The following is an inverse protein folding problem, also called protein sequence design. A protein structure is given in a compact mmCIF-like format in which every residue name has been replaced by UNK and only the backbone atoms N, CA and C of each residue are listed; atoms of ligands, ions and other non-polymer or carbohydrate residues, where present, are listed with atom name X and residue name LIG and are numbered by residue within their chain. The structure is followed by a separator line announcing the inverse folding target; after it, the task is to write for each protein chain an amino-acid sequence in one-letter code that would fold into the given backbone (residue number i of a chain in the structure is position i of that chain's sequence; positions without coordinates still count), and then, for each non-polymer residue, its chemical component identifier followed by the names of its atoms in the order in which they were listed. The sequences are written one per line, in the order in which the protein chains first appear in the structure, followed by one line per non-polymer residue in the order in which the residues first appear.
data_IF_585862335952
#
_entry.id   IF_585862335952
#
_cell.length_a   1.000
_cell.length_b   1.000
_cell.length_c   1.000
_cell.angle_alpha   90.00
_cell.angle_beta   90.00
_cell.angle_gamma   90.00
#
_symmetry.space_group_name_H-M   'P 1'
#
loop_
_entity.id
_entity.type
_entity.pdbx_description
1 polymer ?
#
# COMPACT_ATOMS: atom_id res chain seq x y z
N UNK A 1 -6.00 -3.14 18.28
CA UNK A 1 -4.56 -1.90 18.10
C UNK A 1 -4.14 -1.86 19.44
N UNK A 2 -4.60 -2.12 20.30
CA UNK A 2 -3.85 -2.74 21.81
C UNK A 2 -2.57 -3.37 20.97
N UNK A 3 -2.64 -4.33 20.58
CA UNK A 3 -1.70 -5.61 19.74
C UNK A 3 -0.70 -4.60 18.84
N UNK A 4 -0.46 -3.80 18.13
CA UNK A 4 0.48 -3.24 17.39
C UNK A 4 1.37 -2.50 18.17
N UNK A 5 0.61 -1.90 19.38
CA UNK A 5 1.57 -1.08 20.89
C UNK A 5 1.98 -1.95 21.81
N UNK A 6 1.08 -2.88 22.11
CA UNK A 6 1.75 -3.36 23.36
C UNK A 6 2.82 -4.09 22.45
N UNK A 7 3.14 -4.86 21.60
CA UNK A 7 4.43 -5.71 20.77
C UNK A 7 5.31 -4.60 20.71
N UNK A 8 5.12 -3.32 20.80
CA UNK A 8 5.85 -2.19 20.09
C UNK A 8 6.35 -2.05 18.84
N UNK A 9 5.53 -2.29 17.79
CA UNK A 9 5.81 -3.39 16.70
C UNK A 9 5.84 -1.53 15.57
N UNK A 10 6.88 -1.00 14.87
CA UNK A 10 6.72 -0.39 14.05
C UNK A 10 5.84 -0.01 13.31
N UNK A 11 4.61 -0.64 12.84
CA UNK A 11 3.54 -0.53 11.91
C UNK A 11 2.50 -1.27 11.59
N UNK A 12 1.93 -1.83 11.04
CA UNK A 12 1.33 -2.57 9.76
C UNK A 12 1.49 -2.53 8.43
N UNK A 13 1.02 -4.06 8.03
CA UNK A 13 1.52 -3.76 7.03
C UNK A 13 0.21 -4.42 6.18
N UNK A 14 -0.30 -4.42 4.92
CA UNK A 14 -1.36 -4.62 4.59
C UNK A 14 -0.61 -5.62 3.45
N UNK A 15 -0.82 -6.86 3.08
CA UNK A 15 -0.06 -7.61 2.32
C UNK A 15 -1.54 -7.93 0.87
N UNK A 16 -2.88 -7.71 1.35
CA UNK A 16 -3.48 -7.76 0.17
C UNK A 16 -4.71 -6.91 0.41
N UNK A 17 -4.14 -4.87 -0.31
CA UNK A 17 -5.07 -4.14 -0.12
C UNK A 17 -6.22 -4.20 -0.95
N UNK A 18 -6.50 -4.88 -2.13
CA UNK A 18 -6.87 -5.65 -3.18
C UNK A 18 -8.43 -6.33 -2.19
N UNK A 19 -7.74 -6.84 -1.13
CA UNK A 19 -8.98 -8.11 -0.67
C UNK A 19 -9.90 -7.01 0.24
N UNK A 20 -9.69 -5.70 0.45
CA UNK A 20 -10.47 -5.06 1.62
C UNK A 20 -11.62 -4.52 0.72
N UNK A 21 -12.75 -4.07 0.97
CA UNK A 21 -13.37 -2.93 0.29
C UNK A 21 -12.93 -2.19 -0.49
N UNK A 22 -12.13 -1.73 -1.50
CA UNK A 22 -11.57 -0.86 -2.00
C UNK A 22 -13.12 -0.49 -3.01
N UNK A 23 -13.88 -0.77 -3.38
CA UNK A 23 -14.57 -0.27 -3.81
C UNK A 23 -16.06 0.19 -3.39
N UNK A 24 -16.15 0.06 -1.91
CA UNK A 24 -17.10 0.54 -1.16
C UNK A 24 -18.44 -0.22 -1.37
N UNK A 25 -18.40 -0.82 -2.30
CA UNK A 25 -19.93 -1.71 -2.73
C UNK A 25 -20.50 -3.10 -1.90
N UNK A 26 -19.55 -3.19 -0.79
CA UNK A 26 -19.97 -4.12 0.19
C UNK A 26 -19.76 -3.41 1.98
N UNK A 27 -19.98 -3.76 2.72
CA UNK A 27 -19.71 -3.47 3.98
C UNK A 27 -20.77 -2.07 4.15
N UNK A 28 -21.23 -1.61 3.63
CA UNK A 28 -21.92 -0.06 3.78
C UNK A 28 -21.31 0.96 4.40
N UNK A 29 -19.90 0.18 4.40
CA UNK A 29 -18.63 1.63 5.85
C UNK A 29 -18.07 2.22 4.49
N UNK A 30 -18.10 2.63 3.35
CA UNK A 30 -17.13 3.13 2.30
C UNK A 30 -15.95 2.30 1.82
N UNK A 31 -15.14 3.07 1.10
CA UNK A 31 -14.01 2.22 0.52
C UNK A 31 -13.19 2.12 1.86
N UNK A 32 -12.52 1.10 1.50
CA UNK A 32 -11.10 0.64 2.29
C UNK A 32 -11.61 0.40 4.26
N UNK A 33 -12.96 -0.13 4.54
CA UNK A 33 -13.39 -0.07 5.97
C UNK A 33 -12.26 -0.79 6.90
N UNK A 34 -11.73 -1.64 6.40
CA UNK A 34 -10.85 -2.42 7.28
C UNK A 34 -9.33 -1.28 7.84
N UNK A 35 -8.79 -0.84 6.24
CA UNK A 35 -7.05 -0.29 6.16
C UNK A 35 -7.68 0.77 6.78
N UNK A 36 -8.95 2.09 6.32
CA UNK A 36 -9.57 2.86 7.41
C UNK A 36 -9.42 2.98 8.54
N UNK A 37 -10.54 2.27 9.55
CA UNK A 37 -9.91 1.58 11.08
C UNK A 37 -8.17 1.92 11.63
N UNK A 38 -7.75 0.67 10.83
CA UNK A 38 -6.77 1.10 11.57
C UNK A 38 -5.69 2.00 11.00
N UNK A 39 -5.52 2.90 9.97
CA UNK A 39 -4.92 3.76 9.94
C UNK A 39 -5.00 5.19 10.55
N UNK A 40 -6.72 5.07 10.96
CA UNK A 40 -6.79 6.18 11.87
C UNK A 40 -6.85 5.85 12.91
N UNK A 41 -6.93 4.70 13.57
CA UNK A 41 -6.53 4.37 14.82
C UNK A 41 -4.47 4.42 15.23
N UNK A 42 -3.95 4.22 14.30
CA UNK A 42 -2.70 4.93 14.23
C UNK A 42 -2.16 6.21 14.21
N UNK A 43 -3.45 6.76 13.50
CA UNK A 43 -3.06 8.36 13.46
C UNK A 43 -3.92 9.04 14.93
N UNK A 44 -4.24 8.49 15.27
CA UNK A 44 -5.48 9.43 16.39
C UNK A 44 -4.59 9.76 17.49
N UNK A 45 -3.39 8.32 17.55
CA UNK A 45 -2.86 8.07 18.94
C UNK A 45 -1.89 9.13 18.60
N UNK A 46 -1.26 9.66 17.89
CA UNK A 46 -0.31 10.84 17.42
C UNK A 46 -0.84 12.00 18.46
N UNK A 47 -1.91 12.60 18.06
CA UNK A 47 -2.18 13.65 19.15
C UNK A 47 -2.26 13.40 20.64
N UNK A 48 -2.97 12.49 20.76
CA UNK A 48 -2.60 11.50 22.55
C UNK A 48 -1.28 11.68 23.27
N UNK A 49 -0.96 11.50 22.80
CA UNK A 49 1.15 10.85 23.17
C UNK A 49 1.65 12.22 23.56
N UNK A 50 1.00 13.62 22.36
CA UNK A 50 2.25 14.57 22.24
C UNK A 50 1.25 15.42 23.51
N UNK A 51 0.65 15.29 24.51
CA UNK A 51 0.47 15.79 25.76
C UNK A 51 1.00 15.85 26.52
N UNK A 52 2.08 14.90 27.05
CA UNK A 52 2.46 14.43 28.28
C UNK A 52 4.00 14.22 28.37
N UNK A 53 4.71 14.26 27.14
CA UNK A 53 6.67 14.26 27.22
C UNK A 53 7.09 14.67 26.37
N UNK A 54 8.18 15.92 26.47
CA UNK A 54 9.27 16.15 25.71
C UNK A 54 9.87 14.84 24.72
N UNK A 55 10.22 15.32 23.54
CA UNK A 55 11.03 14.70 22.86
C UNK A 55 11.68 13.81 22.89
N UNK A 56 11.05 12.35 22.73
CA UNK A 56 11.92 11.24 21.87
C UNK A 56 11.28 11.24 20.91
N UNK A 57 12.57 10.72 20.01
CA UNK A 57 12.42 10.49 18.49
C UNK A 57 10.57 9.83 18.46
N UNK A 58 9.66 10.38 17.89
CA UNK A 58 8.47 10.12 17.89
C UNK A 58 8.77 9.15 16.70
N UNK A 59 9.02 8.12 16.60
CA UNK A 59 8.86 6.62 15.59
C UNK A 59 7.62 6.59 15.02
N UNK A 60 7.99 7.34 13.57
CA UNK A 60 6.68 7.50 12.76
C UNK A 60 6.24 6.06 12.56
N UNK A 61 5.37 5.79 12.48
CA UNK A 61 4.36 4.32 12.56
C UNK A 61 4.53 4.19 11.03
N UNK A 62 4.69 3.04 10.45
CA UNK A 62 4.62 3.04 8.94
C UNK A 62 3.41 1.67 8.54
N UNK A 63 2.49 2.47 7.80
CA UNK A 63 2.06 1.46 6.91
C UNK A 63 1.95 1.31 5.55
N UNK A 64 2.03 -0.10 5.94
CA UNK A 64 2.68 -0.92 4.51
C UNK A 64 1.75 -1.34 3.60
N UNK A 65 1.59 -0.94 2.18
CA UNK A 65 0.68 -1.52 1.42
C UNK A 65 1.39 -2.36 0.30
N UNK A 66 0.80 -3.45 0.31
CA UNK A 66 1.49 -4.79 -0.71
C UNK A 66 0.43 -4.12 -2.15
N UNK A 67 1.27 -3.70 -3.05
CA UNK A 67 0.05 -3.48 -4.46
C UNK A 67 0.59 -5.10 -5.30
N UNK A 68 -0.37 -6.06 -5.62
CA UNK A 68 0.24 -7.69 -6.18
C UNK A 68 -0.82 -7.32 -7.39
N UNK A 69 0.15 -6.64 -8.60
CA UNK A 69 -0.58 -7.08 -10.00
C UNK A 69 -0.81 -7.78 -10.19
N UNK A 70 -0.32 -9.38 -9.83
CA UNK A 70 0.29 -10.33 -10.29
C UNK A 70 -1.28 -11.49 -10.68
N UNK A 71 -2.15 -10.90 -9.66
CA UNK A 71 -3.16 -12.25 -9.11
C UNK A 71 -4.68 -11.26 -9.42
N UNK A 72 -4.42 -9.68 -8.95
CA UNK A 72 -5.35 -8.62 -8.68
C UNK A 72 -6.00 -8.03 -9.98
N UNK A 73 -6.04 -7.99 -10.60
CA UNK A 73 -5.64 -7.09 -11.86
C UNK A 73 -6.68 -8.78 -12.88
N UNK A 74 -6.48 -9.61 -12.79
CA UNK A 74 -7.32 -10.96 -13.40
C UNK A 74 -8.79 -11.30 -12.52
N UNK A 75 -8.82 -10.94 -11.37
CA UNK A 75 -10.05 -11.11 -11.14
C UNK A 75 -11.61 -10.94 -11.95
N UNK A 76 -12.56 -11.53 -11.53
CA UNK A 76 -13.79 -11.56 -12.26
C UNK A 76 -14.29 -9.76 -11.56
N UNK A 77 -14.94 -9.06 -12.52
CA UNK A 77 -15.67 -7.80 -12.31
C UNK A 77 -15.19 -6.54 -11.00
N UNK A 78 -16.37 -6.84 -10.10
CA UNK A 78 -15.80 -5.66 -9.09
C UNK A 78 -14.43 -6.21 -8.78
N UNK A 79 -14.28 -7.31 -8.75
CA UNK A 79 -12.90 -7.47 -7.72
C UNK A 79 -11.50 -7.21 -8.41
N UNK A 80 -11.79 -6.41 -9.89
CA UNK A 80 -10.55 -5.94 -10.57
C UNK A 80 -10.02 -4.94 -9.78
N UNK A 81 -8.67 -5.21 -9.52
CA UNK A 81 -7.76 -3.94 -8.90
C UNK A 81 -6.66 -3.67 -9.49
N UNK A 82 -6.90 -2.12 -9.59
CA UNK A 82 -5.70 -1.45 -10.83
C UNK A 82 -5.19 -0.12 -9.71
N UNK A 83 -4.25 0.08 -10.41
CA UNK A 83 -3.36 0.67 -9.24
C UNK A 83 -4.01 2.29 -9.13
N UNK A 84 -5.01 2.89 -9.72
CA UNK A 84 -6.10 3.84 -9.31
C UNK A 84 -6.65 3.36 -8.23
N UNK A 85 -7.37 2.43 -8.03
CA UNK A 85 -7.87 1.92 -6.80
C UNK A 85 -7.26 1.90 -5.70
N UNK A 86 -6.22 2.21 -5.71
CA UNK A 86 -4.88 1.85 -4.51
C UNK A 86 -5.14 3.77 -4.27
N UNK A 87 -5.68 3.92 -2.60
CA UNK A 87 -5.75 4.90 -2.49
C UNK A 87 -4.28 5.40 -1.53
N UNK A 88 -3.37 5.80 -2.12
CA UNK A 88 -1.99 6.17 -1.23
C UNK A 88 -2.28 6.97 0.36
N UNK A 89 -3.28 7.97 -0.05
CA UNK A 89 -3.21 8.65 1.82
C UNK A 89 -3.18 7.25 2.64
N UNK A 90 -3.44 6.06 2.56
CA UNK A 90 -3.86 4.91 3.30
C UNK A 90 -2.56 5.02 3.85
N UNK A 91 -1.45 5.28 3.20
CA UNK A 91 -0.13 4.04 3.07
C UNK A 91 0.76 5.22 3.40
N UNK A 92 2.23 4.97 3.90
CA UNK A 92 3.40 5.27 3.84
C UNK A 92 4.49 5.24 2.75
N UNK A 93 4.07 3.49 2.90
CA UNK A 93 5.05 2.87 2.11
C UNK A 93 4.69 1.68 1.36
N UNK A 94 4.38 1.56 -0.38
CA UNK A 94 4.07 1.37 -1.15
C UNK A 94 5.34 -0.10 -1.87
N UNK A 95 4.83 -1.71 -1.41
CA UNK A 95 5.79 -2.52 -1.85
C UNK A 95 4.69 -3.00 -3.55
N UNK A 96 5.45 -2.89 -4.51
CA UNK A 96 5.19 -3.34 -5.56
C UNK A 96 5.41 -4.90 -5.44
N UNK A 97 4.43 -5.44 -5.83
CA UNK A 97 4.89 -7.50 -5.78
C UNK A 97 4.28 -8.06 -7.28
N UNK A 98 5.08 -8.01 -8.18
CA UNK A 98 6.19 -9.03 -7.83
C UNK A 98 7.76 -8.32 -8.54
N UNK A 99 8.77 -8.40 -8.38
CA UNK A 99 9.80 -8.61 -9.58
C UNK A 99 10.37 -10.03 -9.27
N UNK A 100 11.29 -10.44 -10.17
CA UNK A 100 11.67 -12.23 -10.58
C UNK A 100 13.10 -11.64 -11.19
N UNK A 101 14.36 -12.67 -11.04
CA UNK A 101 15.29 -12.96 -11.13
C UNK A 101 15.47 -13.79 -13.01
N UNK A 102 15.68 -13.05 -13.19
CA UNK A 102 15.51 -13.93 -15.04
C UNK A 102 17.52 -13.41 -15.30
N UNK A 103 17.87 -14.97 -15.71
CA UNK A 103 19.35 -14.50 -16.73
C UNK A 103 19.97 -13.79 -15.71
N UNK A 104 20.09 -14.14 -14.87
CA UNK A 104 20.89 -13.62 -13.74
C UNK A 104 20.78 -11.80 -13.39
N UNK A 105 19.42 -11.44 -13.71
CA UNK A 105 18.84 -10.01 -13.94
C UNK A 105 17.50 -10.01 -13.06
N UNK A 106 17.46 -8.90 -12.40
CA UNK A 106 16.01 -8.40 -11.64
C UNK A 106 15.45 -8.21 -13.17
N UNK A 107 13.80 -8.77 -13.52
CA UNK A 107 12.73 -8.40 -14.36
C UNK A 107 11.86 -8.09 -13.56
N UNK A 108 10.48 -7.77 -14.30
CA UNK A 108 9.37 -7.24 -14.51
C UNK A 108 8.93 -8.85 -13.92
N UNK A 109 7.92 -9.67 -13.10
CA UNK A 109 7.04 -10.79 -13.14
C UNK A 109 6.17 -10.65 -14.48
N UNK A 110 5.66 -9.85 -14.97
CA UNK A 110 4.46 -9.88 -15.90
C UNK A 110 5.11 -8.36 -16.84
N UNK A 111 4.79 -8.75 -18.22
CA UNK A 111 4.88 -7.96 -19.50
C UNK A 111 4.50 -7.17 -19.40
N UNK A 112 3.43 -6.78 -18.67
CA UNK A 112 2.79 -5.61 -18.62
C UNK A 112 2.75 -4.47 -17.00
N UNK A 113 4.02 -4.90 -16.58
CA UNK A 113 4.74 -4.52 -15.46
C UNK A 113 5.66 -3.33 -16.12
N UNK A 114 6.28 -3.63 -16.99
CA UNK A 114 6.83 -2.46 -17.81
C UNK A 114 6.40 -1.84 -18.91
N UNK A 115 7.12 -0.84 -19.49
CA UNK A 115 6.60 -0.17 -20.15
C UNK A 115 7.10 -0.72 -21.81
N UNK A 116 6.45 -0.69 -22.52
CA UNK A 116 6.51 -1.05 -23.95
C UNK A 116 6.82 0.26 -24.80
N UNK A 117 7.65 0.24 -25.87
CA UNK A 117 7.55 0.93 -27.24
C UNK A 117 6.19 2.18 -27.24
N UNK A 118 5.16 1.62 -26.96
CA UNK A 118 3.94 1.84 -26.90
C UNK A 118 2.93 2.14 -26.28
N UNK A 119 2.96 1.80 -24.70
CA UNK A 119 2.43 2.12 -23.64
C UNK A 119 2.90 2.32 -22.61
N UNK A 120 2.74 2.02 -21.73
CA UNK A 120 3.10 2.09 -19.97
C UNK A 120 2.83 1.02 -19.40
N UNK A 121 3.47 0.97 -18.40
CA UNK A 121 3.51 -0.66 -17.59
C UNK A 121 2.68 -0.11 -16.56
N UNK A 122 2.38 -1.05 -15.63
CA UNK A 122 1.80 -0.85 -14.21
C UNK A 122 2.41 -0.23 -12.99
N UNK A 123 3.94 -0.38 -13.19
CA UNK A 123 4.61 0.06 -12.64
C UNK A 123 4.86 1.77 -12.82
N UNK A 124 5.04 2.37 -13.55
CA UNK A 124 4.70 3.84 -14.35
C UNK A 124 3.47 4.24 -13.87
N UNK A 125 2.63 3.68 -13.90
CA UNK A 125 1.31 4.34 -13.29
C UNK A 125 1.76 4.57 -11.66
N UNK A 126 1.99 3.38 -11.17
CA UNK A 126 1.87 4.12 -9.70
C UNK A 126 3.16 5.02 -9.51
N UNK A 127 3.93 4.77 -9.72
CA UNK A 127 5.17 5.46 -9.79
C UNK A 127 4.65 7.41 -9.83
N UNK A 128 4.01 7.41 -11.47
CA UNK A 128 3.42 8.79 -11.49
C UNK A 128 2.21 8.95 -10.89
N UNK A 129 1.19 8.33 -10.33
CA UNK A 129 -0.22 8.63 -10.09
C UNK A 129 -0.13 8.87 -8.61
N UNK A 130 0.74 7.96 -7.87
CA UNK A 130 0.78 8.26 -6.70
C UNK A 130 1.62 8.61 -6.06
N UNK A 131 3.09 8.26 -6.10
CA UNK A 131 4.37 8.98 -5.69
C UNK A 131 5.11 10.23 -5.71
N UNK A 132 4.49 10.30 -6.97
CA UNK A 132 4.40 11.74 -7.64
C UNK A 132 3.81 12.83 -6.70
N UNK A 133 2.63 12.43 -6.95
CA UNK A 133 1.46 13.29 -6.10
C UNK A 133 1.71 13.65 -4.56
N UNK A 134 2.19 12.37 -3.78
CA UNK A 134 2.04 12.20 -2.63
C UNK A 134 3.64 12.08 -2.11
N UNK A 135 4.63 12.95 -1.71
CA UNK A 135 5.89 12.93 -2.06
C UNK A 135 6.64 12.35 0.02
N UNK A 136 5.22 11.82 0.62
CA UNK A 136 5.62 11.36 1.96
C UNK A 136 5.25 10.06 0.92
N UNK A 137 4.84 9.62 0.71
CA UNK A 137 5.05 7.64 0.02
C UNK A 137 6.54 7.28 -0.24
N UNK A 138 6.89 6.23 -0.11
CA UNK A 138 7.95 5.54 -0.80
C UNK A 138 7.46 4.30 -1.35
N UNK A 139 8.20 3.99 -2.60
CA UNK A 139 8.12 2.95 -3.36
C UNK A 139 9.48 1.78 -3.20
N UNK A 140 9.10 0.52 -2.87
CA UNK A 140 9.54 -0.67 -2.58
C UNK A 140 8.88 -1.42 -3.82
N UNK A 141 9.99 -2.70 -4.49
CA UNK A 141 9.63 -4.24 -4.82
C UNK A 141 9.90 -5.12 -3.87
N UNK A 142 9.42 -6.14 -4.27
CA UNK A 142 9.27 -7.42 -3.65
C UNK A 142 9.25 -8.74 -4.58
N UNK A 143 10.41 -9.32 -4.09
CA UNK A 143 10.70 -10.68 -4.49
C UNK A 143 9.29 -11.40 -4.45
N UNK A 144 9.31 -12.78 -5.07
CA UNK A 144 8.01 -14.07 -4.20
C UNK A 144 8.72 -14.77 -3.38
#
# INVERSE_FOLDING_TARGET
IQYVQEMGLAGIMFWAADLDDFTGSSCNEGKYPLMNKAVNLIRSQIQSTISSTKSSLQEKKRIVCYYTNSWSQYRPDQAKFYPEDLDGSLCTHIVYAFIVLKNSKLAPFQSNDEDTQSSKGLFYFIFISLIRSDRRLSLFSSDF
#
